data_IF_190738290568
#
_entry.id   IF_190738290568
#
_cell.length_a   1.000
_cell.length_b   1.000
_cell.length_c   1.000
_cell.angle_alpha   90.00
_cell.angle_beta   90.00
_cell.angle_gamma   90.00
#
_symmetry.space_group_name_H-M   'P 1'
#
loop_
_entity.id
_entity.type
_entity.pdbx_description
1 polymer ?
#
# COMPACT_ATOMS: atom_id res chain seq x y z
N UNK A 1 39.81 -1.11 9.84
CA UNK A 1 39.30 0.52 9.08
C UNK A 1 38.61 0.20 7.79
N UNK A 2 37.11 0.38 7.69
CA UNK A 2 36.35 0.22 6.65
C UNK A 2 36.53 1.49 5.98
N UNK A 3 36.84 1.53 4.70
CA UNK A 3 36.52 2.86 3.79
C UNK A 3 35.22 3.02 3.78
N UNK A 4 34.98 3.97 4.45
CA UNK A 4 33.71 4.71 4.13
C UNK A 4 33.57 5.31 2.51
N UNK A 5 32.44 4.80 2.34
CA UNK A 5 32.09 5.04 0.93
C UNK A 5 31.30 6.52 0.99
N UNK A 6 32.13 7.77 -0.02
CA UNK A 6 31.69 8.90 0.55
C UNK A 6 30.06 8.64 0.35
N UNK A 7 29.12 9.23 1.22
CA UNK A 7 28.10 9.16 0.97
C UNK A 7 27.38 10.46 0.44
N UNK A 8 27.35 10.66 -0.86
CA UNK A 8 27.07 11.39 -1.64
C UNK A 8 25.67 11.72 -1.97
N UNK A 9 25.04 12.85 -0.52
CA UNK A 9 24.07 13.02 0.14
C UNK A 9 22.92 14.12 -1.20
N UNK A 10 23.90 14.64 -2.32
CA UNK A 10 23.25 15.33 -3.41
C UNK A 10 23.05 14.06 -4.66
N UNK A 11 24.28 13.41 -4.68
CA UNK A 11 23.08 11.98 -5.87
C UNK A 11 22.14 11.43 -5.43
N UNK A 12 21.82 11.31 -4.69
CA UNK A 12 20.67 10.57 -2.91
C UNK A 12 19.67 11.51 -3.93
N UNK A 13 19.28 12.69 -3.20
CA UNK A 13 18.45 13.82 -3.62
C UNK A 13 18.30 14.03 -4.62
N UNK A 14 19.45 13.92 -5.69
CA UNK A 14 19.23 14.22 -7.24
C UNK A 14 18.30 12.39 -8.14
N UNK A 15 19.11 11.58 -7.68
CA UNK A 15 17.92 10.42 -7.69
C UNK A 15 16.48 10.59 -7.21
N UNK A 16 16.03 10.63 -6.40
CA UNK A 16 15.35 10.90 -5.32
C UNK A 16 13.90 11.59 -6.38
N UNK A 17 14.72 12.92 -6.20
CA UNK A 17 14.07 13.98 -7.16
C UNK A 17 13.20 13.74 -8.76
N UNK A 18 14.54 13.06 -9.29
CA UNK A 18 14.12 12.58 -10.95
C UNK A 18 13.38 11.70 -10.76
N UNK A 19 13.11 10.38 -9.38
CA UNK A 19 12.32 9.08 -9.68
C UNK A 19 11.00 9.90 -9.19
N UNK A 20 10.44 10.49 -8.35
CA UNK A 20 9.44 11.38 -7.96
C UNK A 20 8.82 12.12 -9.03
N UNK A 21 9.40 12.60 -9.82
CA UNK A 21 8.98 13.43 -10.48
C UNK A 21 8.73 12.35 -11.71
N UNK A 22 8.86 11.42 -12.34
CA UNK A 22 8.91 10.48 -12.64
C UNK A 22 7.22 9.73 -12.50
N UNK A 23 7.30 9.40 -11.28
CA UNK A 23 6.07 9.20 -10.51
C UNK A 23 5.03 9.75 -10.43
N UNK A 24 5.19 11.10 -10.52
CA UNK A 24 4.36 11.94 -10.37
C UNK A 24 3.77 12.25 -12.20
N UNK A 25 4.38 12.31 -13.02
CA UNK A 25 4.00 11.83 -14.12
C UNK A 25 3.55 11.04 -14.52
N UNK A 26 3.63 10.40 -14.17
CA UNK A 26 3.06 8.80 -14.22
C UNK A 26 1.75 8.48 -13.80
N UNK A 27 1.54 8.60 -12.49
CA UNK A 27 0.19 9.15 -11.76
C UNK A 27 -0.23 10.08 -12.65
N UNK A 28 0.13 11.18 -13.14
CA UNK A 28 -1.28 11.71 -14.00
C UNK A 28 -1.46 11.38 -15.55
N UNK A 29 -0.91 10.66 -16.04
CA UNK A 29 -1.37 9.76 -16.94
C UNK A 29 -2.17 8.66 -16.58
N UNK A 30 -1.63 8.21 -15.12
CA UNK A 30 -3.07 7.02 -15.03
C UNK A 30 -4.22 7.58 -14.90
N UNK A 31 -4.11 8.89 -13.91
CA UNK A 31 -5.90 9.40 -13.61
C UNK A 31 -6.39 9.78 -14.44
N UNK A 32 -6.10 9.77 -15.59
CA UNK A 32 -6.88 10.74 -16.85
C UNK A 32 -7.54 8.72 -17.53
N UNK A 33 -7.49 7.88 -17.20
CA UNK A 33 -7.62 6.35 -17.58
C UNK A 33 -9.05 6.62 -17.14
N UNK A 34 -10.18 6.09 -17.67
CA UNK A 34 -12.04 5.96 -17.05
C UNK A 34 -11.40 4.10 -16.24
N UNK A 35 -11.91 4.31 -15.29
CA UNK A 35 -12.30 3.06 -14.46
C UNK A 35 -13.10 2.58 -15.01
N UNK A 36 -13.50 1.27 -15.60
CA UNK A 36 -14.75 0.52 -15.59
C UNK A 36 -14.78 -0.91 -14.70
N UNK A 37 -16.04 -0.86 -14.34
CA UNK A 37 -16.64 -2.39 -13.29
C UNK A 37 -16.65 -3.07 -14.36
N UNK A 38 -15.66 -4.11 -14.23
CA UNK A 38 -15.96 -5.33 -14.66
C UNK A 38 -16.98 -6.70 -14.73
N UNK A 39 -17.83 -6.09 -13.51
CA UNK A 39 -18.87 -7.08 -12.91
C UNK A 39 -18.54 -7.95 -12.35
N UNK A 40 -17.49 -8.58 -11.72
CA UNK A 40 -16.88 -9.32 -11.22
C UNK A 40 -17.30 -9.46 -9.71
N UNK A 41 -17.89 -10.26 -9.05
CA UNK A 41 -18.36 -10.36 -7.94
C UNK A 41 -17.30 -10.66 -6.52
N UNK A 42 -17.54 -10.57 -5.71
CA UNK A 42 -16.62 -10.54 -4.45
C UNK A 42 -17.25 -12.08 -3.57
N UNK A 43 -16.01 -12.55 -3.46
CA UNK A 43 -15.99 -13.49 -2.03
C UNK A 43 -15.13 -13.51 -0.96
N UNK A 44 -15.99 -14.18 0.21
CA UNK A 44 -15.59 -13.72 1.35
C UNK A 44 -14.12 -14.89 1.93
N UNK A 45 -12.86 -14.94 2.24
CA UNK A 45 -11.64 -16.06 2.29
C UNK A 45 -12.26 -16.44 3.44
N UNK A 46 -12.49 -15.94 4.47
CA UNK A 46 -12.70 -16.78 6.01
C UNK A 46 -14.08 -17.78 5.46
N UNK A 47 -15.14 -17.37 4.85
CA UNK A 47 -16.23 -18.32 4.65
C UNK A 47 -15.41 -19.48 3.71
N UNK A 48 -14.63 -18.98 2.91
CA UNK A 48 -14.33 -19.89 1.98
C UNK A 48 -13.11 -21.46 2.24
N UNK A 49 -12.19 -20.36 3.22
CA UNK A 49 -11.49 -21.10 4.17
C UNK A 49 -12.01 -22.38 5.05
N UNK A 50 -13.15 -21.71 5.49
CA UNK A 50 -13.67 -22.72 6.82
C UNK A 50 -14.13 -24.03 5.75
N UNK A 51 -15.26 -23.50 4.48
CA UNK A 51 -15.87 -24.55 3.47
C UNK A 51 -14.86 -25.68 3.13
N UNK A 52 -13.54 -24.96 2.60
CA UNK A 52 -12.46 -26.04 2.49
C UNK A 52 -11.84 -26.80 3.52
N UNK A 53 -11.79 -26.45 4.65
CA UNK A 53 -11.22 -27.18 5.69
C UNK A 53 -9.33 -26.50 5.87
N UNK A 54 -9.26 -25.37 5.52
CA UNK A 54 -7.95 -24.73 5.27
C UNK A 54 -7.93 -23.43 6.61
N UNK A 55 -6.85 -24.00 7.11
CA UNK A 55 -6.39 -23.48 8.56
C UNK A 55 -5.89 -21.96 7.62
N UNK A 56 -6.35 -20.79 8.02
CA UNK A 56 -6.24 -19.47 7.88
C UNK A 56 -6.39 -18.46 9.07
N UNK A 57 -5.26 -17.97 9.35
CA UNK A 57 -5.26 -16.64 10.28
C UNK A 57 -6.08 -15.08 9.83
N UNK A 58 -6.61 -14.50 10.81
CA UNK A 58 -7.08 -13.31 10.19
C UNK A 58 -6.46 -12.20 11.36
N UNK A 59 -5.88 -11.15 10.96
CA UNK A 59 -6.07 -10.05 11.64
C UNK A 59 -7.06 -9.29 12.47
N UNK A 60 -6.95 -9.38 13.80
CA UNK A 60 -7.80 -8.26 14.22
C UNK A 60 -7.57 -6.77 14.71
N UNK A 61 -6.53 -6.61 14.11
CA UNK A 61 -6.06 -4.85 14.31
C UNK A 61 -6.98 -4.06 13.65
N UNK A 62 -6.99 -2.60 14.00
CA UNK A 62 -7.83 -2.00 13.45
C UNK A 62 -6.62 -1.00 13.07
N UNK A 63 -6.66 -0.73 11.79
CA UNK A 63 -5.84 -0.11 10.98
C UNK A 63 -6.30 1.35 10.37
N UNK A 64 -7.55 1.31 9.59
CA UNK A 64 -8.41 2.28 9.20
C UNK A 64 -9.39 3.34 10.55
N UNK A 65 -9.13 3.96 11.56
CA UNK A 65 -9.53 3.93 12.47
C UNK A 65 -10.17 2.99 13.19
N UNK A 66 -11.53 3.17 13.41
CA UNK A 66 -12.60 2.05 14.37
C UNK A 66 -13.27 0.94 13.17
N UNK A 67 -12.49 1.23 11.46
CA UNK A 67 -13.07 0.07 10.66
C UNK A 67 -12.71 -1.05 10.64
N UNK A 68 -13.91 -2.05 10.70
CA UNK A 68 -13.45 -3.42 10.34
C UNK A 68 -12.69 -3.80 9.13
N UNK A 69 -11.88 -4.98 9.64
CA UNK A 69 -11.13 -5.83 7.69
C UNK A 69 -12.30 -5.93 6.94
N UNK A 70 -12.19 -5.98 6.21
CA UNK A 70 -13.27 -6.38 4.83
C UNK A 70 -12.35 -7.57 4.13
N UNK A 71 -12.64 -8.57 4.57
CA UNK A 71 -11.54 -10.05 4.17
C UNK A 71 -12.27 -10.57 2.56
N UNK A 72 -12.85 -9.62 1.95
CA UNK A 72 -13.22 -10.02 0.14
C UNK A 72 -11.95 -9.80 -0.80
N UNK A 73 -12.25 -10.43 -1.60
CA UNK A 73 -11.31 -10.31 -2.34
C UNK A 73 -12.37 -10.59 -3.77
N UNK A 74 -11.81 -10.05 -5.32
CA UNK A 74 -12.57 -10.49 -6.32
C UNK A 74 -12.26 -11.96 -6.77
N UNK A 75 -13.82 -12.58 -6.85
CA UNK A 75 -14.38 -14.23 -6.50
C UNK A 75 -13.65 -15.10 -7.63
N UNK A 76 -12.74 -14.93 -8.28
CA UNK A 76 -11.40 -15.25 -9.64
C UNK A 76 -10.23 -15.65 -8.53
N UNK A 77 -9.67 -14.85 -7.95
CA UNK A 77 -9.09 -14.79 -6.67
C UNK A 77 -9.02 -15.60 -5.78
N UNK A 78 -9.76 -15.79 -5.00
CA UNK A 78 -10.04 -16.63 -4.02
C UNK A 78 -9.91 -18.31 -3.88
N UNK A 79 -9.91 -18.94 -5.09
CA UNK A 79 -9.70 -19.91 -5.25
C UNK A 79 -7.95 -20.28 -4.84
N UNK A 80 -7.06 -19.46 -5.56
CA UNK A 80 -6.08 -19.64 -5.52
C UNK A 80 -5.24 -19.63 -4.15
N UNK A 81 -6.22 -18.12 -3.49
CA UNK A 81 -5.86 -17.70 -2.25
C UNK A 81 -6.21 -19.68 -1.16
N UNK A 82 -7.34 -19.84 -1.25
CA UNK A 82 -7.27 -21.20 -0.80
C UNK A 82 -6.33 -21.84 -0.64
N UNK A 83 -5.86 -22.51 -2.40
CA UNK A 83 -5.12 -23.17 -2.82
C UNK A 83 -3.32 -23.13 -2.23
N UNK A 84 -3.12 -22.02 -1.91
CA UNK A 84 -2.08 -21.88 -0.80
C UNK A 84 -2.07 -21.83 0.45
N UNK A 85 -3.09 -21.60 0.86
CA UNK A 85 -3.77 -22.15 2.28
C UNK A 85 -3.25 -23.42 2.78
N UNK A 86 -3.89 -24.32 1.52
CA UNK A 86 -3.81 -25.69 1.66
C UNK A 86 -2.31 -25.91 1.52
N UNK A 87 -1.77 -25.41 0.64
CA UNK A 87 -0.01 -25.86 0.50
C UNK A 87 0.69 -25.68 1.73
N UNK A 88 0.41 -24.59 2.40
CA UNK A 88 1.00 -23.81 3.39
C UNK A 88 0.43 -24.88 4.53
N UNK A 89 -0.45 -25.22 4.76
CA UNK A 89 -0.66 -25.96 5.71
C UNK A 89 -0.21 -27.23 6.17
N UNK A 90 0.12 -28.13 4.72
CA UNK A 90 0.71 -29.43 4.29
C UNK A 90 1.83 -28.97 4.83
N UNK A 91 2.67 -28.14 4.59
CA UNK A 91 4.33 -27.85 5.27
C UNK A 91 3.62 -27.18 6.34
N UNK A 92 3.11 -27.67 6.87
CA UNK A 92 3.37 -27.08 8.59
C UNK A 92 3.29 -25.43 9.63
N UNK A 93 2.91 -24.57 7.98
CA UNK A 93 2.50 -23.10 8.18
C UNK A 93 0.77 -22.73 7.99
N UNK A 94 0.43 -22.01 8.60
CA UNK A 94 -0.66 -20.80 8.90
C UNK A 94 -0.33 -19.34 7.72
N UNK A 95 -1.21 -19.64 7.02
CA UNK A 95 -1.42 -18.34 6.55
C UNK A 95 -2.05 -17.21 7.14
N UNK A 96 -1.04 -16.12 7.64
CA UNK A 96 -2.35 -14.94 7.97
C UNK A 96 -2.58 -14.14 7.32
N UNK A 97 -3.89 -13.73 6.57
CA UNK A 97 -4.33 -12.56 6.03
C UNK A 97 -3.98 -11.70 6.54
N UNK A 98 -3.45 -10.26 6.35
CA UNK A 98 -3.43 -9.14 7.21
C UNK A 98 -4.56 -8.17 6.62
N UNK A 99 -4.83 -8.26 5.31
CA UNK A 99 -5.96 -7.41 5.10
C UNK A 99 -6.49 -7.78 3.62
N UNK A 100 -7.66 -7.58 3.30
CA UNK A 100 -8.34 -7.53 2.14
C UNK A 100 -8.86 -6.67 1.22
N UNK A 101 -10.34 -6.25 1.24
CA UNK A 101 -11.14 -5.37 0.28
C UNK A 101 -10.65 -4.33 1.05
N UNK A 102 -10.31 -2.93 0.92
CA UNK A 102 -10.62 -1.78 1.50
C UNK A 102 -11.35 -0.66 0.66
N UNK A 103 -12.74 -0.04 1.39
CA UNK A 103 -13.74 0.49 1.10
C UNK A 103 -12.37 2.37 0.61
N UNK A 104 -13.63 2.81 -0.31
CA UNK A 104 -12.47 4.70 -0.18
C UNK A 104 -12.77 5.44 1.26
N UNK A 105 -13.79 4.77 2.19
CA UNK A 105 -13.65 5.74 3.58
C UNK A 105 -12.31 4.90 4.13
N UNK A 106 -12.29 3.32 4.18
CA UNK A 106 -10.64 2.91 4.85
C UNK A 106 -9.84 3.80 4.18
N UNK A 107 -9.51 3.75 3.03
CA UNK A 107 -8.34 4.51 2.13
C UNK A 107 -8.03 5.87 2.60
N UNK A 108 -9.53 6.38 2.88
CA UNK A 108 -9.12 7.82 3.18
C UNK A 108 -8.70 8.38 4.53
N UNK A 109 -9.67 7.64 5.92
CA UNK A 109 -8.89 7.64 6.99
C UNK A 109 -7.54 7.34 7.27
N UNK A 110 -6.96 6.35 6.36
CA UNK A 110 -5.47 5.73 6.50
C UNK A 110 -4.50 6.70 5.90
N UNK A 111 -5.01 7.14 4.82
CA UNK A 111 -4.06 8.17 4.13
C UNK A 111 -4.14 9.99 4.30
N UNK A 112 -4.75 10.15 5.37
CA UNK A 112 -5.16 11.50 6.29
C UNK A 112 -4.44 11.21 7.68
N UNK A 113 -3.90 10.04 7.96
CA UNK A 113 -3.10 9.63 9.65
C UNK A 113 -2.20 10.85 9.72
N UNK A 114 -2.24 11.46 10.46
CA UNK A 114 -1.00 12.98 10.99
C UNK A 114 0.20 12.39 10.37
N UNK A 115 0.88 11.01 11.09
CA UNK A 115 2.29 10.51 10.78
C UNK A 115 2.05 10.04 9.44
N UNK A 116 1.64 9.97 8.27
CA UNK A 116 1.89 10.20 7.23
C UNK A 116 2.15 11.40 6.12
N UNK A 117 1.51 12.57 6.55
CA UNK A 117 1.77 13.78 6.61
C UNK A 117 3.02 14.25 6.97
N UNK A 118 3.59 14.10 7.91
CA UNK A 118 4.58 14.16 8.81
C UNK A 118 5.76 13.59 7.91
N UNK A 119 5.58 12.17 7.65
CA UNK A 119 6.41 11.33 6.89
C UNK A 119 6.88 12.08 5.72
N UNK A 120 5.72 12.23 5.05
CA UNK A 120 6.18 12.92 3.56
C UNK A 120 6.97 14.35 3.79
N UNK A 121 6.78 15.43 4.55
CA UNK A 121 7.05 16.24 4.68
C UNK A 121 8.64 16.76 5.32
N UNK A 122 8.61 15.26 6.26
CA UNK A 122 9.74 15.15 6.38
C UNK A 122 10.96 14.76 5.59
N UNK A 123 10.24 13.94 4.49
CA UNK A 123 11.42 14.03 3.27
C UNK A 123 11.08 14.67 1.96
N UNK A 124 10.55 15.45 1.65
CA UNK A 124 10.40 16.86 1.25
C UNK A 124 11.24 17.59 2.14
N UNK A 125 11.50 17.75 3.00
CA UNK A 125 12.54 18.43 4.19
C UNK A 125 13.90 18.61 3.19
N UNK A 126 14.01 16.91 3.41
CA UNK A 126 15.34 16.63 3.39
C UNK A 126 15.99 16.59 1.69
N UNK A 127 14.61 16.40 1.10
CA UNK A 127 14.79 16.30 -0.62
C UNK A 127 15.67 17.65 -1.14
N UNK A 128 14.86 18.74 -0.37
CA UNK A 128 14.49 20.35 -0.49
C UNK A 128 16.09 21.18 0.38
N UNK A 129 17.00 20.23 0.70
CA UNK A 129 18.20 20.73 1.14
C UNK A 129 17.90 21.15 2.93
N UNK A 130 16.77 20.93 3.59
CA UNK A 130 16.74 21.38 4.85
C UNK A 130 15.54 23.07 4.77
N UNK A 131 15.56 23.32 3.30
CA UNK A 131 14.42 24.32 3.22
C UNK A 131 13.34 23.95 2.71
N UNK A 132 12.22 24.72 3.06
CA UNK A 132 10.89 24.54 3.34
C UNK A 132 10.38 23.90 2.13
N UNK A 133 9.80 23.02 1.55
CA UNK A 133 9.28 22.63 0.61
C UNK A 133 7.89 23.75 0.19
N UNK A 134 7.77 24.16 -0.94
CA UNK A 134 6.47 24.52 -1.66
C UNK A 134 5.29 23.76 -1.48
N UNK A 135 4.09 24.30 -1.14
CA UNK A 135 2.75 23.35 -1.27
C UNK A 135 2.65 22.24 -2.69
N UNK A 136 3.03 22.84 -3.37
CA UNK A 136 3.64 21.82 -4.62
C UNK A 136 4.27 21.10 -4.65
N UNK A 137 5.01 21.05 -4.65
CA UNK A 137 6.28 19.92 -4.21
C UNK A 137 5.64 19.02 -3.13
N UNK A 138 5.08 18.95 -2.06
CA UNK A 138 4.83 18.33 -1.49
C UNK A 138 3.49 17.40 -1.73
N UNK A 139 2.59 18.60 -2.16
CA UNK A 139 1.60 17.69 -3.40
C UNK A 139 1.99 16.60 -4.42
N UNK A 140 2.93 16.89 -4.92
CA UNK A 140 3.78 15.59 -5.91
C UNK A 140 4.25 14.72 -5.30
N UNK A 141 4.77 14.70 -4.29
CA UNK A 141 5.48 13.83 -3.61
C UNK A 141 4.06 13.26 -2.85
N UNK A 142 3.07 13.48 -2.38
CA UNK A 142 2.04 12.98 -1.44
C UNK A 142 1.58 12.06 -2.21
N UNK A 143 1.01 12.45 -4.03
CA UNK A 143 0.11 11.86 -4.73
C UNK A 143 1.05 10.25 -5.47
N UNK A 144 2.19 10.05 -5.04
CA UNK A 144 2.91 9.41 -5.49
C UNK A 144 3.68 8.34 -4.58
N UNK A 145 3.70 8.88 -3.52
CA UNK A 145 4.01 8.28 -2.37
C UNK A 145 2.42 7.35 -1.20
N UNK A 146 1.47 7.73 -1.95
CA UNK A 146 0.02 7.51 -1.23
C UNK A 146 -1.21 6.99 -2.56
N UNK A 147 -1.31 5.48 -2.06
CA UNK A 147 -2.27 5.44 -3.17
C UNK A 147 -3.48 6.23 -2.74
N UNK A 148 -4.30 6.90 -3.72
CA UNK A 148 -5.55 7.58 -3.31
C UNK A 148 -6.87 6.77 -3.50
#
# INVERSE_FOLDING_TARGET
MNPETPNDDAARRTYWSETMEAGYRFVEQLLAFEVDECGEGFASIPDAAESAGVEMWFSDTKIAGDLDRIYFLRESLVEDVIRIGREMNQRGWILKIEEGYRTQQMQTELVRKPAVFDAILRKCLWENDGVMPSSEMVFRRAIVLVAN
#
